data_IF_758129165484
#
_entry.id   IF_758129165484
#
_cell.length_a   1.000
_cell.length_b   1.000
_cell.length_c   1.000
_cell.angle_alpha   90.00
_cell.angle_beta   90.00
_cell.angle_gamma   90.00
#
_symmetry.space_group_name_H-M   'P 1'
#
loop_
_entity.id
_entity.type
_entity.pdbx_description
1 polymer ?
#
# COMPACT_ATOMS: atom_id res chain seq x y z
N UNK A 1 -24.95 63.21 -6.22
CA UNK A 1 -24.05 62.10 -6.79
C UNK A 1 -24.09 61.09 -6.26
N UNK A 2 -24.15 59.51 -6.16
CA UNK A 2 -24.43 58.46 -5.19
C UNK A 2 -23.75 57.60 -5.73
N UNK A 3 -22.81 57.58 -4.41
CA UNK A 3 -21.54 56.37 -5.09
C UNK A 3 -21.88 55.23 -4.52
N UNK A 4 -22.06 54.14 -5.53
CA UNK A 4 -22.21 52.90 -5.53
C UNK A 4 -21.30 51.99 -4.82
N UNK A 5 -21.22 51.74 -3.59
CA UNK A 5 -20.00 50.98 -2.70
C UNK A 5 -20.81 49.45 -3.41
N UNK A 6 -19.42 48.90 -4.45
CA UNK A 6 -19.55 47.52 -4.64
C UNK A 6 -18.92 46.54 -3.87
N UNK A 7 -19.60 45.70 -3.07
CA UNK A 7 -18.96 45.12 -2.22
C UNK A 7 -18.67 43.56 -3.04
N UNK A 8 -17.20 43.43 -3.53
CA UNK A 8 -16.70 42.65 -3.39
C UNK A 8 -16.71 41.39 -2.78
N UNK A 9 -17.90 40.29 -2.83
CA UNK A 9 -17.72 39.35 -1.25
C UNK A 9 -16.53 38.34 -2.24
N UNK A 10 -14.91 38.78 -1.81
CA UNK A 10 -14.07 37.72 -2.36
C UNK A 10 -14.44 36.43 -1.15
N UNK A 11 -15.01 34.97 -1.95
CA UNK A 11 -15.61 33.56 -1.63
C UNK A 11 -13.96 33.32 -1.30
N UNK A 12 -13.22 33.15 -0.45
CA UNK A 12 -12.42 32.44 -0.36
C UNK A 12 -12.76 31.16 -0.24
N UNK A 13 -12.78 30.05 -1.16
CA UNK A 13 -12.68 28.83 -1.54
C UNK A 13 -11.69 28.72 -0.51
N UNK A 14 -11.89 27.77 0.43
CA UNK A 14 -11.47 27.24 1.31
C UNK A 14 -11.07 25.72 0.72
N UNK A 15 -10.09 25.57 -0.29
CA UNK A 15 -9.79 24.27 -0.80
C UNK A 15 -9.42 23.34 0.50
N UNK A 16 -10.24 22.41 0.95
CA UNK A 16 -9.84 21.31 2.23
C UNK A 16 -8.42 20.76 1.73
N UNK A 17 -7.18 21.22 2.02
CA UNK A 17 -6.36 20.19 1.27
C UNK A 17 -6.22 19.26 2.50
N UNK A 18 -6.52 17.78 1.52
CA UNK A 18 -6.44 17.13 2.41
C UNK A 18 -4.84 16.53 2.93
N UNK A 19 -4.33 16.23 4.20
CA UNK A 19 -2.55 16.01 4.59
C UNK A 19 -2.39 14.80 3.41
N UNK A 20 -1.05 15.17 3.04
CA UNK A 20 -0.23 14.34 2.07
C UNK A 20 0.84 13.82 2.94
N UNK A 21 0.65 12.08 2.79
CA UNK A 21 1.54 11.28 3.46
C UNK A 21 2.26 10.91 2.53
N UNK A 22 3.60 10.63 3.20
CA UNK A 22 4.70 9.37 2.18
C UNK A 22 4.73 8.36 2.55
N UNK A 23 4.21 7.31 1.78
CA UNK A 23 4.57 5.47 2.44
C UNK A 23 5.29 5.08 1.72
N UNK A 24 6.39 4.41 2.77
CA UNK A 24 7.14 3.44 2.48
C UNK A 24 6.75 1.60 3.07
N UNK A 25 7.05 1.25 1.91
CA UNK A 25 6.49 -0.08 2.19
C UNK A 25 7.50 -1.15 1.29
N UNK A 26 7.88 -1.96 2.56
CA UNK A 26 8.87 -3.41 2.24
C UNK A 26 8.41 -4.60 2.08
N UNK A 27 8.61 -5.13 1.13
CA UNK A 27 7.93 -6.65 0.45
C UNK A 27 8.83 -7.29 0.46
N UNK A 28 8.67 -8.47 1.53
CA UNK A 28 10.09 -9.63 1.61
C UNK A 28 9.15 -10.88 0.96
N UNK A 29 9.80 -11.22 -0.58
CA UNK A 29 9.87 -12.47 -0.79
C UNK A 29 10.36 -13.43 -0.01
N UNK A 30 9.38 -14.44 -0.17
CA UNK A 30 9.86 -15.58 0.85
C UNK A 30 11.50 -16.48 0.26
N UNK A 31 12.35 -16.97 1.10
CA UNK A 31 13.54 -17.75 0.53
C UNK A 31 13.47 -19.68 0.23
N UNK A 32 12.22 -19.70 -0.57
CA UNK A 32 11.45 -21.38 -0.97
C UNK A 32 12.26 -20.79 -2.50
N UNK A 33 12.18 -22.21 -2.63
CA UNK A 33 12.42 -22.43 -4.37
C UNK A 33 11.31 -21.82 -5.46
N UNK A 34 11.26 -21.60 -6.54
CA UNK A 34 10.41 -20.51 -7.01
C UNK A 34 9.49 -19.29 -6.07
N UNK A 35 10.04 -19.01 -5.36
CA UNK A 35 9.22 -17.96 -4.59
C UNK A 35 9.15 -16.80 -5.27
N UNK A 36 9.69 -16.57 -5.94
CA UNK A 36 9.77 -15.14 -7.05
C UNK A 36 8.53 -15.27 -7.64
N UNK A 37 7.93 -14.17 -8.77
CA UNK A 37 6.88 -13.72 -9.15
C UNK A 37 6.82 -12.38 -10.12
N UNK A 38 6.98 -13.02 -11.29
CA UNK A 38 6.57 -11.83 -12.33
C UNK A 38 5.25 -11.02 -12.30
N UNK A 39 4.04 -11.76 -11.48
CA UNK A 39 2.87 -11.48 -11.23
C UNK A 39 2.72 -9.59 -11.23
N UNK A 40 1.88 -9.05 -11.33
CA UNK A 40 1.38 -7.63 -10.79
C UNK A 40 0.49 -7.91 -9.42
N UNK A 41 1.46 -7.40 -8.71
CA UNK A 41 0.69 -7.19 -6.87
C UNK A 41 -0.20 -6.22 -6.78
N UNK A 42 -0.99 -6.25 -6.05
CA UNK A 42 -1.62 -4.98 -5.28
C UNK A 42 -1.46 -5.41 -4.05
N UNK A 43 -2.07 -3.72 -3.06
CA UNK A 43 -1.60 -4.03 -2.09
C UNK A 43 -2.83 -3.08 -1.04
N UNK A 44 -4.05 -3.24 -0.31
CA UNK A 44 -4.63 -2.57 -0.08
C UNK A 44 -4.41 -2.05 1.66
N UNK A 45 -4.04 -1.53 2.36
CA UNK A 45 -4.23 -0.90 3.91
C UNK A 45 -5.06 -0.68 4.34
N UNK A 46 -5.79 -0.75 5.80
CA UNK A 46 -7.06 -0.04 6.50
C UNK A 46 -6.58 0.21 7.66
N UNK A 47 -7.11 1.12 8.79
CA UNK A 47 -7.29 1.14 9.73
C UNK A 47 -8.53 0.45 10.36
N UNK A 48 -9.07 0.26 11.79
CA UNK A 48 -9.96 -0.44 12.33
C UNK A 48 -11.19 0.27 12.11
N UNK A 49 -11.22 1.45 11.49
CA UNK A 49 -12.71 2.15 11.05
C UNK A 49 -12.89 2.03 9.85
N UNK A 50 -12.08 1.16 8.48
CA UNK A 50 -12.42 0.97 7.48
C UNK A 50 -11.73 2.57 6.21
N UNK A 51 -10.83 3.08 6.86
CA UNK A 51 -10.06 4.10 6.09
C UNK A 51 -9.04 3.15 5.64
N UNK A 52 -8.79 3.38 4.41
CA UNK A 52 -8.18 2.65 3.60
C UNK A 52 -6.98 3.67 2.42
N UNK A 53 -6.08 3.00 2.65
CA UNK A 53 -4.94 3.20 1.01
C UNK A 53 -5.09 1.98 0.07
N UNK A 54 -5.36 1.82 -1.29
CA UNK A 54 -5.29 0.92 -2.02
C UNK A 54 -4.23 1.41 -3.31
N UNK A 55 -3.64 0.83 -3.38
CA UNK A 55 -2.52 0.59 -4.22
C UNK A 55 -2.89 -0.95 -5.51
N UNK A 56 -3.05 -0.26 -6.36
CA UNK A 56 -3.66 -1.13 -7.81
C UNK A 56 -2.56 -1.94 -8.40
N UNK A 57 -0.97 -1.59 -8.12
CA UNK A 57 0.06 -2.14 -8.61
C UNK A 57 1.71 -1.45 -7.85
N UNK A 58 1.95 -2.53 -7.01
CA UNK A 58 2.93 -1.65 -6.47
C UNK A 58 4.28 -1.30 -7.42
N UNK A 59 4.16 -2.29 -8.92
CA UNK A 59 5.47 -2.04 -9.81
C UNK A 59 5.63 -0.41 -9.90
N UNK A 60 4.86 0.21 -10.09
CA UNK A 60 5.23 2.20 -10.25
C UNK A 60 5.50 2.40 -8.64
N UNK A 61 5.69 1.82 -8.23
CA UNK A 61 5.95 2.83 -6.62
C UNK A 61 7.56 2.23 -6.13
N UNK A 62 8.20 1.46 -6.90
CA UNK A 62 9.66 0.52 -6.91
C UNK A 62 9.93 1.36 -7.46
N UNK A 63 11.74 0.92 -7.38
CA UNK A 63 12.59 1.24 -8.33
C UNK A 63 12.35 1.01 -9.70
N UNK A 64 12.58 2.10 -10.57
CA UNK A 64 12.45 1.79 -12.04
C UNK A 64 13.51 1.62 -12.65
N UNK A 65 12.71 0.17 -13.44
CA UNK A 65 14.11 -1.00 -14.23
C UNK A 65 14.36 -2.06 -13.07
N UNK A 66 13.83 -1.83 -12.18
CA UNK A 66 14.21 -3.19 -10.83
C UNK A 66 13.76 -4.44 -11.12
N UNK A 67 13.62 -5.27 -10.94
CA UNK A 67 13.04 -6.26 -10.98
C UNK A 67 12.73 -7.04 -9.59
N UNK A 68 11.32 -6.34 -8.80
CA UNK A 68 10.68 -6.85 -7.78
C UNK A 68 10.46 -8.51 -7.87
N UNK A 69 10.18 -8.59 -6.30
CA UNK A 69 9.67 -9.65 -6.03
C UNK A 69 10.44 -11.19 -6.05
N UNK A 70 11.37 -10.93 -6.17
CA UNK A 70 12.94 -12.13 -6.48
C UNK A 70 12.66 -12.73 -5.23
N UNK A 71 13.22 -13.99 -4.69
CA UNK A 71 13.17 -15.19 -3.93
C UNK A 71 14.41 -14.63 -3.24
N UNK A 72 13.61 -14.10 -1.57
CA UNK A 72 14.72 -13.93 -0.74
C UNK A 72 15.27 -12.43 -0.39
N UNK A 73 14.83 -11.15 -1.67
CA UNK A 73 14.49 -10.08 -1.85
C UNK A 73 13.55 -9.29 -0.66
N UNK A 74 13.84 -8.29 -0.29
CA UNK A 74 12.78 -7.47 0.09
C UNK A 74 13.08 -6.24 -0.83
N UNK A 75 12.05 -5.73 -1.46
CA UNK A 75 12.11 -5.02 -2.44
C UNK A 75 11.17 -3.54 -1.14
N UNK A 76 11.79 -2.61 -1.74
CA UNK A 76 10.76 -1.00 -1.26
C UNK A 76 9.96 -0.50 -2.34
N UNK A 77 8.85 0.12 -2.01
CA UNK A 77 8.02 0.75 -2.80
C UNK A 77 7.86 2.05 -2.04
N UNK A 78 7.73 3.19 -2.40
CA UNK A 78 7.68 4.30 -1.94
C UNK A 78 6.40 5.24 -2.83
N UNK A 79 5.48 6.00 -2.55
CA UNK A 79 4.40 6.99 -2.99
C UNK A 79 4.09 8.12 -2.13
N UNK A 80 2.83 8.79 -2.30
CA UNK A 80 2.21 9.70 -1.25
C UNK A 80 0.95 9.14 -1.71
N UNK A 81 0.37 10.08 -0.84
CA UNK A 81 -1.13 9.89 -0.97
C UNK A 81 -1.60 10.54 0.16
N UNK A 82 -3.09 10.72 0.10
CA UNK A 82 -3.83 10.96 1.51
C UNK A 82 -3.13 10.24 2.77
N UNK A 83 -3.39 10.78 3.58
CA UNK A 83 -2.84 9.66 5.20
C UNK A 83 -3.71 9.47 5.83
N UNK A 84 -3.77 8.35 5.87
CA UNK A 84 -4.59 7.33 6.95
C UNK A 84 -4.83 7.98 8.37
N UNK A 85 -5.80 7.93 8.86
CA UNK A 85 -6.54 8.96 10.15
C UNK A 85 -5.51 8.51 11.30
N UNK A 86 -5.34 6.93 10.92
CA UNK A 86 -4.95 6.10 12.63
C UNK A 86 -4.11 5.03 12.00
N UNK A 87 -3.54 4.57 13.01
CA UNK A 87 -2.46 3.35 12.76
C UNK A 87 -2.77 2.43 11.29
N UNK A 88 -2.57 1.16 10.66
CA UNK A 88 -2.78 0.61 9.90
C UNK A 88 -2.67 -0.66 10.57
N UNK A 89 -3.96 -1.70 10.60
CA UNK A 89 -4.20 -3.28 11.25
C UNK A 89 -4.70 -4.24 10.46
N UNK A 90 -5.18 -4.12 8.90
CA UNK A 90 -5.05 -4.81 8.45
C UNK A 90 -4.80 -4.23 6.87
N UNK A 91 -4.65 -5.67 6.35
CA UNK A 91 -4.17 -5.58 4.80
C UNK A 91 -4.29 -6.87 4.03
N UNK A 92 -5.00 -6.36 2.45
CA UNK A 92 -5.34 -7.08 1.55
C UNK A 92 -3.74 -7.15 0.62
N UNK A 93 -3.34 -8.65 0.19
CA UNK A 93 -2.58 -8.17 -0.37
C UNK A 93 -2.77 -9.36 -1.84
N UNK A 94 -2.95 -9.07 -3.21
CA UNK A 94 -3.17 -9.64 -3.95
C UNK A 94 -1.97 -9.79 -5.33
N UNK A 95 -2.63 -10.85 -5.83
CA UNK A 95 -1.42 -11.65 -7.33
C UNK A 95 -2.62 -11.28 -7.83
N UNK A 96 -2.27 -11.05 -9.50
CA UNK A 96 -2.91 -11.26 -10.52
C UNK A 96 -3.16 -12.71 -11.44
N UNK A 97 -2.24 -13.35 -10.95
CA UNK A 97 -1.74 -14.78 -11.09
C UNK A 97 -1.37 -14.55 -12.76
N UNK A 98 -0.66 -13.87 -12.89
CA UNK A 98 -0.30 -13.92 -14.23
C UNK A 98 1.23 -13.56 -14.83
N UNK A 99 1.85 -13.78 -15.73
CA UNK A 99 3.47 -13.39 -16.59
C UNK A 99 3.56 -14.91 -15.92
N UNK A 100 5.30 -15.39 -16.31
CA UNK A 100 6.20 -15.94 -15.99
C UNK A 100 6.21 -16.36 -14.97
N UNK A 101 6.31 -17.38 -14.20
CA UNK A 101 6.16 -17.89 -12.41
C UNK A 101 5.37 -17.32 -12.07
N UNK A 102 3.51 -17.32 -12.27
CA UNK A 102 2.92 -16.05 -11.08
C UNK A 102 2.84 -16.80 -9.54
N UNK A 103 3.28 -18.08 -9.49
CA UNK A 103 3.47 -17.93 -8.35
C UNK A 103 4.13 -17.46 -7.13
N UNK A 104 3.90 -17.19 -5.80
CA UNK A 104 4.67 -15.81 -4.84
C UNK A 104 4.45 -16.52 -3.81
N UNK A 105 6.15 -16.61 -3.18
CA UNK A 105 5.57 -17.31 -1.70
C UNK A 105 6.18 -15.67 -0.85
N UNK A 106 5.17 -14.81 -0.26
CA UNK A 106 5.45 -13.77 0.53
C UNK A 106 5.82 -13.96 1.85
N UNK A 107 6.68 -13.75 2.54
CA UNK A 107 7.07 -13.74 3.74
C UNK A 107 6.18 -12.80 4.46
N UNK A 108 6.62 -11.31 4.42
CA UNK A 108 5.89 -10.22 5.24
C UNK A 108 5.66 -8.71 4.63
N UNK A 109 4.77 -8.15 4.74
CA UNK A 109 4.56 -7.01 4.22
C UNK A 109 5.03 -5.51 5.44
N UNK A 110 6.00 -4.84 5.63
CA UNK A 110 6.32 -3.93 6.40
C UNK A 110 5.70 -3.01 5.89
N UNK A 111 4.32 -1.70 6.37
CA UNK A 111 4.14 -0.63 5.78
C UNK A 111 4.73 0.67 7.10
N UNK A 112 4.92 1.67 6.48
CA UNK A 112 5.20 3.20 7.14
C UNK A 112 4.38 3.58 6.18
N UNK A 113 3.69 4.88 7.25
CA UNK A 113 3.45 6.29 6.71
C UNK A 113 3.79 7.48 7.75
N UNK A 114 4.53 7.89 7.09
CA UNK A 114 5.25 9.05 7.14
C UNK A 114 4.43 10.14 7.08
N UNK A 115 3.83 11.15 8.71
CA UNK A 115 3.39 12.55 8.19
C UNK A 115 3.98 13.48 7.88
N UNK A 116 3.04 15.07 8.01
CA UNK A 116 4.05 16.03 7.71
C UNK A 116 4.50 16.36 8.76
N UNK A 117 4.73 16.00 9.78
CA UNK A 117 5.03 16.64 11.34
C UNK A 117 6.07 15.63 11.35
N UNK A 118 6.85 14.05 10.63
CA UNK A 118 7.98 13.46 10.13
C UNK A 118 6.96 12.04 11.34
N UNK A 119 6.23 12.40 12.21
CA UNK A 119 6.20 11.09 12.74
C UNK A 119 5.38 9.96 12.07
N UNK A 120 5.97 8.80 12.35
CA UNK A 120 5.49 7.42 12.14
C UNK A 120 4.57 6.78 12.31
N UNK A 121 3.19 6.21 11.55
CA UNK A 121 2.95 4.85 11.76
C UNK A 121 3.01 4.14 11.13
N UNK A 122 3.66 2.49 11.59
CA UNK A 122 4.47 1.49 10.80
C UNK A 122 3.44 0.34 11.50
N UNK A 123 3.60 -0.89 10.66
CA UNK A 123 3.30 -1.97 10.64
C UNK A 123 3.60 -2.74 9.77
N UNK A 124 3.63 -4.10 10.53
CA UNK A 124 4.17 -5.01 9.85
C UNK A 124 2.93 -6.59 10.02
N UNK A 125 2.78 -6.74 8.54
CA UNK A 125 2.11 -7.83 8.20
C UNK A 125 2.78 -9.05 7.95
N UNK A 126 2.73 -10.41 9.04
CA UNK A 126 3.29 -11.76 8.93
C UNK A 126 2.14 -12.17 7.88
N UNK A 127 3.28 -12.54 6.75
CA UNK A 127 2.26 -13.72 5.85
C UNK A 127 2.58 -15.32 5.75
N UNK A 128 3.82 -15.76 5.39
CA UNK A 128 4.59 -16.42 5.82
C UNK A 128 3.36 -17.50 5.16
N UNK A 129 3.30 -17.09 3.32
CA UNK A 129 2.33 -18.34 2.80
C UNK A 129 3.01 -17.91 0.55
N UNK A 130 2.12 -18.88 0.31
CA UNK A 130 1.90 -19.05 -1.09
C UNK A 130 0.94 -18.06 -1.54
N UNK A 131 0.47 -16.92 -2.35
CA UNK A 131 0.01 -16.97 -3.31
C UNK A 131 -0.09 -17.15 -4.31
N UNK A 132 -0.48 -17.97 -5.05
CA UNK A 132 -0.70 -18.98 -5.94
C UNK A 132 -2.00 -19.96 -5.99
N UNK A 133 -2.34 -20.48 -7.39
CA UNK A 133 -3.02 -21.45 -7.77
C UNK A 133 -3.02 -23.04 -7.49
N UNK A 134 -1.90 -23.27 -7.82
CA UNK A 134 -1.00 -25.13 -7.54
C UNK A 134 0.05 -24.88 -6.19
N UNK A 135 -0.15 -23.87 -5.55
CA UNK A 135 0.18 -24.30 -4.01
C UNK A 135 -0.52 -24.01 -2.93
N UNK A 136 -0.65 -24.85 -1.96
CA UNK A 136 -1.44 -24.19 -0.65
C UNK A 136 -1.64 -23.18 -0.11
N UNK A 137 -2.12 -22.35 0.02
CA UNK A 137 -3.87 -23.10 0.21
C UNK A 137 -4.65 -22.55 -1.18
N UNK A 138 -3.84 -22.70 -2.22
CA UNK A 138 -4.45 -22.40 -4.12
C UNK A 138 -5.35 -20.93 -3.95
N UNK A 139 -5.44 -19.68 -3.06
CA UNK A 139 -5.73 -18.05 -3.44
C UNK A 139 -4.52 -17.26 -3.87
N UNK A 140 -4.82 -16.59 -4.77
CA UNK A 140 -4.06 -15.50 -5.42
C UNK A 140 -4.09 -14.46 -4.44
N UNK A 141 -4.75 -13.90 -3.10
CA UNK A 141 -4.96 -13.60 -1.94
C UNK A 141 -4.48 -13.24 -0.68
N UNK A 142 -4.36 -12.57 -0.31
CA UNK A 142 -4.48 -12.82 1.83
C UNK A 142 -5.13 -11.68 1.97
N UNK A 143 -5.64 -12.03 3.19
CA UNK A 143 -6.48 -10.81 4.18
C UNK A 143 -5.39 -11.48 5.62
N UNK A 144 -4.94 -10.22 6.28
CA UNK A 144 -4.33 -10.02 7.14
C UNK A 144 -4.83 -9.20 7.90
N UNK A 145 -5.66 -9.65 9.16
CA UNK A 145 -6.23 -8.94 9.94
C UNK A 145 -5.95 -8.87 11.76
N UNK A 146 -5.11 -8.08 12.28
CA UNK A 146 -4.98 -7.39 13.17
C UNK A 146 -5.30 -6.23 13.41
N UNK A 147 -6.85 -5.95 13.55
CA UNK A 147 -7.22 -4.78 13.91
C UNK A 147 -7.93 -5.78 15.46
N UNK A 148 -8.04 -4.41 16.39
CA UNK A 148 -8.89 -4.66 18.09
C UNK A 148 -9.97 -5.26 17.09
N UNK A 149 -10.43 -6.09 18.27
CA UNK A 149 -11.86 -6.63 18.28
C UNK A 149 -12.65 -6.00 19.43
#
# INVERSE_FOLDING_TARGET
MKILLVLFLLALTQSTAYAQCEFVILVTTGNKEDAGTDARISLSVSTANGKMLVIESLKPWGQKGHNNFERGHTDTFEGRGKCLPSKPCRMLLESNGKGNKPGWFVDKVAFSQIEPNLSVKQKTFKVNRWLARDESPGTLFVVVDDCPK
#
